data_IF_347982578904
#
_entry.id   IF_347982578904
#
_cell.length_a   1.000
_cell.length_b   1.000
_cell.length_c   1.000
_cell.angle_alpha   90.00
_cell.angle_beta   90.00
_cell.angle_gamma   90.00
#
_symmetry.space_group_name_H-M   'P 1'
#
loop_
_entity.id
_entity.type
_entity.pdbx_description
1 polymer ?
#
# COMPACT_ATOMS: atom_id res chain seq x y z
N UNK A 1 -8.12 44.77 12.98
CA UNK A 1 -8.85 44.36 11.63
C UNK A 1 -7.66 43.26 11.12
N UNK A 2 -7.46 42.07 11.69
CA UNK A 2 -6.63 41.37 10.31
C UNK A 2 -6.75 40.16 11.79
N UNK A 3 -7.90 39.63 11.09
CA UNK A 3 -7.81 37.96 12.30
C UNK A 3 -8.89 36.60 11.08
N UNK A 4 -9.64 37.47 10.09
CA UNK A 4 -11.00 36.16 9.35
C UNK A 4 -9.99 35.78 8.75
N UNK A 5 -8.68 35.84 7.61
CA UNK A 5 -8.20 35.55 6.62
C UNK A 5 -7.85 34.43 7.11
N UNK A 6 -7.29 33.91 7.87
CA UNK A 6 -6.26 32.74 8.35
C UNK A 6 -7.07 31.65 8.45
N UNK A 7 -8.54 31.46 8.90
CA UNK A 7 -9.55 30.63 8.93
C UNK A 7 -10.04 30.03 7.69
N UNK A 8 -10.41 30.92 6.63
CA UNK A 8 -10.59 30.58 5.38
C UNK A 8 -9.82 29.85 4.67
N UNK A 9 -8.60 30.34 4.94
CA UNK A 9 -7.19 29.45 3.81
C UNK A 9 -7.11 28.23 4.50
N UNK A 10 -7.40 28.01 5.55
CA UNK A 10 -6.82 26.67 6.02
C UNK A 10 -8.50 25.52 5.72
N UNK A 11 -9.44 26.04 5.90
CA UNK A 11 -10.42 25.55 5.94
C UNK A 11 -10.98 25.27 4.50
N UNK A 12 -10.17 26.41 3.29
CA UNK A 12 -10.47 25.71 1.73
C UNK A 12 -9.00 24.81 1.40
N UNK A 13 -8.29 24.96 2.01
CA UNK A 13 -6.84 24.13 1.96
C UNK A 13 -7.54 22.75 2.37
N UNK A 14 -8.00 22.11 3.82
CA UNK A 14 -8.46 20.79 4.09
C UNK A 14 -9.77 20.50 3.43
N UNK A 15 -10.66 21.59 2.75
CA UNK A 15 -12.09 21.34 1.87
C UNK A 15 -11.22 20.97 0.39
N UNK A 16 -10.21 21.52 0.11
CA UNK A 16 -9.89 21.25 -1.40
C UNK A 16 -9.44 19.95 -1.59
N UNK A 17 -8.36 19.30 -0.64
CA UNK A 17 -7.56 18.38 -0.22
C UNK A 17 -9.11 17.04 0.01
N UNK A 18 -10.05 17.21 0.53
CA UNK A 18 -10.99 16.52 0.57
C UNK A 18 -11.89 16.23 -0.41
N UNK A 19 -12.13 17.39 -1.36
CA UNK A 19 -12.88 17.37 -2.12
C UNK A 19 -12.17 16.85 -3.49
N UNK A 20 -11.06 16.37 -3.99
CA UNK A 20 -10.52 15.51 -4.21
C UNK A 20 -10.44 13.52 -4.20
N UNK A 21 -11.27 13.59 -2.56
CA UNK A 21 -11.28 12.43 -1.97
C UNK A 21 -12.61 11.51 -2.73
N UNK A 22 -13.63 12.66 -3.41
CA UNK A 22 -14.96 12.09 -3.49
C UNK A 22 -15.62 12.26 -4.52
N UNK A 23 -15.15 12.89 -5.94
CA UNK A 23 -16.19 12.61 -6.44
C UNK A 23 -16.65 11.81 -7.12
N UNK A 24 -17.69 10.74 -7.00
CA UNK A 24 -18.59 10.59 -7.73
C UNK A 24 -18.56 9.40 -8.80
N UNK A 25 -18.95 8.05 -8.35
CA UNK A 25 -19.03 6.89 -8.66
C UNK A 25 -17.19 6.08 -9.02
N UNK A 26 -17.26 5.07 -9.14
CA UNK A 26 -15.95 4.11 -9.47
C UNK A 26 -15.72 3.96 -11.03
N UNK A 27 -16.19 5.87 -11.68
CA UNK A 27 -15.63 5.87 -13.06
C UNK A 27 -14.06 5.35 -13.08
N UNK A 28 -13.70 5.04 -14.18
CA UNK A 28 -12.44 5.13 -14.58
C UNK A 28 -12.23 6.09 -13.99
N UNK A 29 -10.57 6.31 -13.21
CA UNK A 29 -10.08 7.69 -12.74
C UNK A 29 -8.90 7.25 -13.65
N UNK A 30 -8.31 8.18 -14.83
CA UNK A 30 -7.07 8.22 -15.46
C UNK A 30 -5.94 9.24 -14.45
N UNK A 31 -5.17 8.41 -13.74
CA UNK A 31 -3.84 9.19 -13.19
C UNK A 31 -2.75 8.82 -14.30
N UNK A 32 -1.97 9.97 -14.03
CA UNK A 32 -0.41 9.96 -14.35
C UNK A 32 0.96 9.13 -13.10
N UNK A 33 0.79 7.98 -13.78
CA UNK A 33 1.97 7.39 -13.09
C UNK A 33 3.34 8.01 -13.54
N UNK A 34 4.34 8.68 -12.63
CA UNK A 34 5.41 8.71 -13.02
C UNK A 34 6.69 7.93 -12.21
N UNK A 35 7.28 7.30 -12.67
CA UNK A 35 8.15 5.97 -11.99
C UNK A 35 9.78 6.48 -12.16
N UNK A 36 10.45 7.11 -11.07
CA UNK A 36 12.13 7.05 -11.10
C UNK A 36 12.62 6.06 -10.76
N UNK A 37 13.66 5.07 -11.90
CA UNK A 37 14.88 4.03 -11.21
C UNK A 37 16.11 4.75 -10.82
N UNK A 38 16.00 3.89 -9.61
CA UNK A 38 17.41 4.37 -8.90
C UNK A 38 18.49 3.24 -8.87
N UNK A 39 19.77 2.99 -10.20
CA UNK A 39 20.21 2.26 -10.28
C UNK A 39 21.33 2.89 -10.46
N UNK A 40 22.28 1.65 -11.65
CA UNK A 40 23.56 1.73 -11.97
C UNK A 40 22.59 1.78 -13.70
N UNK A 41 21.87 0.97 -14.07
CA UNK A 41 21.80 0.96 -15.51
C UNK A 41 20.13 1.08 -15.71
N UNK A 42 19.52 1.81 -16.18
CA UNK A 42 18.11 1.87 -16.72
C UNK A 42 17.49 0.21 -16.79
N UNK A 43 16.23 0.15 -16.32
CA UNK A 43 15.73 -0.82 -16.55
C UNK A 43 15.42 -0.74 -18.43
N UNK A 44 15.18 -2.22 -18.57
CA UNK A 44 14.55 -2.30 -20.13
C UNK A 44 13.08 -1.87 -20.56
N UNK A 45 12.06 -2.30 -19.29
CA UNK A 45 10.97 -2.13 -19.43
C UNK A 45 10.62 -1.39 -18.04
N UNK A 46 9.30 -1.01 -17.79
CA UNK A 46 8.89 -0.44 -16.64
C UNK A 46 7.12 -0.56 -17.04
N UNK A 47 6.85 -1.82 -16.32
CA UNK A 47 5.45 -1.92 -16.29
C UNK A 47 4.06 -2.01 -15.54
N UNK A 48 2.88 -2.83 -15.90
CA UNK A 48 2.16 -2.59 -14.40
C UNK A 48 1.36 -3.92 -14.47
N UNK A 49 1.47 -4.79 -13.95
CA UNK A 49 0.72 -6.16 -14.18
C UNK A 49 -0.44 -6.44 -12.94
N UNK A 50 -1.57 -6.09 -13.61
CA UNK A 50 -2.85 -7.14 -12.57
C UNK A 50 -2.90 -8.14 -12.70
N UNK A 51 -3.14 -9.05 -11.24
CA UNK A 51 -3.46 -10.41 -11.37
C UNK A 51 -4.17 -11.13 -12.56
N UNK A 52 -5.68 -10.32 -13.29
CA UNK A 52 -6.62 -10.85 -14.05
C UNK A 52 -6.07 -9.96 -15.48
N UNK A 53 -4.79 -9.27 -15.11
CA UNK A 53 -4.72 -8.59 -16.70
C UNK A 53 -4.33 -9.81 -17.97
N UNK A 54 -4.98 -9.60 -18.64
CA UNK A 54 -4.14 -10.88 -20.03
C UNK A 54 -2.83 -9.86 -20.57
N UNK A 55 -2.82 -8.41 -20.70
CA UNK A 55 -1.64 -7.82 -21.12
C UNK A 55 -1.47 -6.63 -19.79
N UNK A 56 0.18 -6.74 -19.45
CA UNK A 56 0.81 -5.88 -18.83
C UNK A 56 0.84 -4.32 -19.60
N UNK A 57 0.84 -3.16 -18.79
CA UNK A 57 0.24 -2.01 -18.95
C UNK A 57 1.86 -1.77 -19.25
N UNK A 58 2.72 -1.28 -20.05
CA UNK A 58 4.01 -0.64 -20.10
C UNK A 58 3.77 1.11 -20.05
N UNK A 59 4.89 1.66 -19.20
CA UNK A 59 4.95 2.73 -19.47
C UNK A 59 6.06 3.88 -19.95
N UNK A 60 5.76 4.39 -20.89
CA UNK A 60 6.73 4.72 -21.64
C UNK A 60 7.63 5.65 -21.05
N UNK A 61 9.12 5.56 -21.69
CA UNK A 61 10.52 6.08 -20.92
C UNK A 61 10.87 7.28 -21.86
N UNK A 62 10.68 7.87 -20.79
CA UNK A 62 11.04 9.84 -20.84
C UNK A 62 12.45 9.73 -21.87
N UNK A 63 11.88 10.60 -22.83
CA UNK A 63 12.61 10.84 -24.00
C UNK A 63 13.81 11.96 -23.37
N UNK A 64 13.54 12.43 -22.09
CA UNK A 64 14.35 13.55 -21.96
C UNK A 64 15.57 13.08 -20.75
N UNK A 65 15.10 11.72 -19.91
CA UNK A 65 15.52 10.95 -19.43
C UNK A 65 15.36 9.57 -19.11
N UNK A 66 16.32 8.96 -19.75
CA UNK A 66 16.49 7.34 -19.69
C UNK A 66 16.16 6.75 -18.59
N UNK A 67 16.07 7.00 -16.81
CA UNK A 67 15.66 6.51 -15.91
C UNK A 67 14.12 6.83 -15.23
N UNK A 68 13.35 7.50 -16.15
CA UNK A 68 12.11 8.00 -16.00
C UNK A 68 10.77 7.29 -16.77
N UNK A 69 10.08 6.64 -16.35
CA UNK A 69 8.98 5.77 -17.36
C UNK A 69 7.95 6.92 -16.85
N UNK A 70 7.10 7.12 -17.74
CA UNK A 70 5.46 8.15 -17.59
C UNK A 70 4.53 7.08 -18.38
N UNK A 71 3.10 6.75 -17.84
CA UNK A 71 1.88 6.18 -18.63
C UNK A 71 0.43 6.99 -17.67
N UNK A 72 -0.28 7.16 -18.41
CA UNK A 72 -1.69 7.79 -17.30
C UNK A 72 -1.76 6.13 -17.56
N UNK A 73 -2.78 5.87 -16.71
CA UNK A 73 -3.30 4.56 -15.94
C UNK A 73 -4.62 5.36 -15.92
N UNK A 74 -5.79 4.12 -16.44
CA UNK A 74 -7.24 3.78 -15.90
C UNK A 74 -6.75 3.28 -14.81
N UNK A 75 -7.74 3.89 -13.98
CA UNK A 75 -8.17 2.77 -12.24
C UNK A 75 -9.36 2.70 -12.30
N UNK A 76 -9.95 0.77 -11.95
CA UNK A 76 -9.28 0.03 -12.87
C UNK A 76 -8.84 -0.15 -14.16
N UNK A 77 -7.81 -0.84 -14.65
CA UNK A 77 -7.50 -1.00 -15.85
C UNK A 77 -8.56 -1.83 -16.05
N UNK A 78 -9.30 -2.61 -15.74
CA UNK A 78 -10.48 -3.40 -16.22
C UNK A 78 -11.73 -3.13 -15.73
N UNK A 79 -12.86 -2.06 -16.63
CA UNK A 79 -13.53 -1.81 -16.31
C UNK A 79 -15.03 -2.63 -16.71
N UNK A 80 -14.81 -3.82 -16.55
CA UNK A 80 -16.28 -4.89 -16.02
C UNK A 80 -17.08 -4.45 -15.30
N UNK A 81 -18.34 -3.95 -15.42
CA UNK A 81 -19.24 -3.70 -14.51
C UNK A 81 -19.66 -4.47 -12.82
N UNK A 82 -19.23 -5.76 -12.89
CA UNK A 82 -19.13 -6.79 -11.90
C UNK A 82 -17.83 -6.57 -11.22
N UNK A 83 -16.70 -6.07 -11.52
CA UNK A 83 -15.47 -5.97 -10.58
C UNK A 83 -15.43 -4.26 -9.86
N UNK A 84 -16.01 -3.85 -10.32
CA UNK A 84 -15.85 -2.33 -10.15
C UNK A 84 -15.80 -2.07 -8.01
N UNK A 85 -16.53 -3.10 -7.78
CA UNK A 85 -16.69 -3.16 -5.84
C UNK A 85 -15.87 -3.62 -5.33
N UNK A 86 -14.35 -5.00 -5.89
CA UNK A 86 -13.42 -5.40 -5.06
C UNK A 86 -12.78 -4.88 -5.06
N UNK A 87 -12.48 -3.83 -5.92
CA UNK A 87 -10.71 -3.56 -6.36
C UNK A 87 -9.91 -3.04 -5.08
N UNK A 88 -10.60 -2.57 -3.87
CA UNK A 88 -9.34 -1.77 -3.15
C UNK A 88 -8.02 -2.68 -2.38
N UNK A 89 -8.16 -3.94 -3.11
CA UNK A 89 -7.00 -4.81 -2.95
C UNK A 89 -6.77 -6.10 -3.87
N UNK A 90 -7.05 -5.57 -5.25
CA UNK A 90 -6.68 -6.32 -6.55
C UNK A 90 -5.01 -5.79 -6.24
N UNK A 91 -4.51 -6.95 -5.88
CA UNK A 91 -2.97 -6.24 -5.88
C UNK A 91 -2.52 -5.64 -7.66
N UNK A 92 -2.03 -5.08 -7.82
CA UNK A 92 -1.14 -4.47 -9.27
C UNK A 92 0.20 -4.69 -8.68
N UNK A 93 0.96 -5.16 -9.97
CA UNK A 93 2.40 -5.03 -9.41
C UNK A 93 3.39 -4.33 -10.62
N UNK A 94 3.72 -3.30 -10.09
CA UNK A 94 4.77 -2.36 -11.17
C UNK A 94 5.93 -3.32 -10.76
N UNK A 95 6.76 -3.41 -12.24
CA UNK A 95 7.57 -4.33 -12.46
C UNK A 95 8.78 -3.39 -13.37
N UNK A 96 9.73 -3.50 -12.78
CA UNK A 96 11.18 -2.90 -13.58
C UNK A 96 11.50 -4.32 -13.76
N UNK A 97 11.89 -4.16 -15.14
CA UNK A 97 13.14 -5.74 -15.79
C UNK A 97 14.19 -5.18 -15.77
N UNK A 98 15.12 -5.32 -15.47
CA UNK A 98 16.70 -5.53 -15.89
C UNK A 98 17.05 -7.02 -16.67
N UNK A 99 16.69 -7.03 -17.88
CA UNK A 99 17.57 -8.31 -18.26
C UNK A 99 17.04 -9.95 -17.58
N UNK A 100 17.78 -10.75 -17.19
CA UNK A 100 17.76 -11.70 -16.24
C UNK A 100 16.83 -11.64 -15.19
N UNK A 101 16.51 -9.89 -14.12
CA UNK A 101 16.55 -9.76 -13.24
C UNK A 101 15.12 -8.84 -13.31
N UNK A 102 13.99 -8.61 -12.15
CA UNK A 102 12.98 -7.87 -11.96
C UNK A 102 12.96 -7.61 -10.47
N UNK A 103 12.65 -6.36 -10.18
CA UNK A 103 12.11 -5.70 -9.14
C UNK A 103 10.76 -5.22 -9.06
N UNK A 104 9.72 -5.66 -8.50
CA UNK A 104 8.41 -5.87 -8.32
C UNK A 104 8.13 -5.04 -7.14
N UNK A 105 7.22 -4.05 -7.10
CA UNK A 105 6.58 -3.40 -5.49
C UNK A 105 5.09 -3.82 -6.16
N UNK A 106 4.22 -3.75 -5.35
CA UNK A 106 2.96 -4.27 -4.84
C UNK A 106 1.89 -2.90 -4.34
N UNK A 107 1.13 -2.66 -5.27
CA UNK A 107 0.46 -1.64 -5.14
C UNK A 107 -1.02 -1.97 -5.06
N UNK A 108 -1.77 -1.30 -4.50
CA UNK A 108 -3.48 -1.58 -3.88
C UNK A 108 -3.69 -0.19 -4.18
N UNK A 109 -5.01 -0.38 -4.45
CA UNK A 109 -5.41 1.24 -4.47
C UNK A 109 -6.58 2.07 -3.49
N UNK A 110 -5.89 2.67 -2.59
CA UNK A 110 -6.94 3.34 -1.77
C UNK A 110 -7.82 4.16 -2.37
N UNK A 111 -8.60 4.62 -1.69
CA UNK A 111 -9.74 5.90 -1.96
C UNK A 111 -8.68 7.00 -2.16
N UNK A 112 -9.46 7.43 -3.11
CA UNK A 112 -8.63 8.96 -3.40
C UNK A 112 -7.34 9.33 -3.92
N UNK A 113 -7.04 8.83 -5.22
CA UNK A 113 -5.57 8.37 -5.58
C UNK A 113 -5.46 10.30 -6.03
N UNK A 114 -4.17 10.71 -6.00
CA UNK A 114 -3.51 11.83 -6.88
C UNK A 114 -3.99 11.94 -7.94
N UNK A 115 -4.20 12.87 -8.84
CA UNK A 115 -3.74 13.03 -10.50
C UNK A 115 -2.78 12.46 -11.25
N UNK A 116 -1.32 12.47 -10.44
CA UNK A 116 -0.08 12.34 -10.37
C UNK A 116 0.58 11.42 -9.45
N UNK A 117 1.01 10.64 -9.72
CA UNK A 117 1.72 9.49 -8.82
C UNK A 117 3.52 9.48 -9.35
N UNK A 118 3.69 9.39 -8.37
CA UNK A 118 5.69 9.60 -7.99
C UNK A 118 6.22 8.55 -7.38
N UNK A 119 6.55 7.35 -7.95
CA UNK A 119 7.39 6.13 -7.56
C UNK A 119 8.77 6.12 -7.84
N UNK A 120 9.55 6.22 -6.70
CA UNK A 120 11.13 5.40 -7.20
C UNK A 120 11.10 3.98 -6.74
N UNK A 121 11.71 3.28 -8.07
CA UNK A 121 12.31 2.10 -8.39
C UNK A 121 13.66 2.06 -7.45
N UNK A 122 14.07 1.09 -7.02
CA UNK A 122 15.73 1.00 -6.29
C UNK A 122 16.29 -0.39 -7.46
N UNK A 123 16.96 -0.55 -8.15
CA UNK A 123 17.77 -1.51 -8.52
C UNK A 123 19.72 -1.36 -8.03
N UNK A 124 19.66 -1.72 -7.19
CA UNK A 124 21.36 -2.22 -6.49
C UNK A 124 22.47 -3.46 -6.50
N UNK A 125 23.18 -3.45 -6.96
CA UNK A 125 23.81 -5.23 -6.59
C UNK A 125 24.13 -5.07 -4.94
N UNK A 126 23.66 -5.92 -4.49
CA UNK A 126 23.44 -6.03 -2.93
C UNK A 126 25.31 -6.88 -2.36
N UNK A 127 26.16 -6.52 -1.92
CA UNK A 127 26.96 -7.11 -1.31
C UNK A 127 26.89 -8.50 -0.26
N UNK A 128 27.22 -9.44 -0.46
CA UNK A 128 27.15 -10.87 0.79
C UNK A 128 27.60 -10.55 2.29
N UNK A 129 29.04 -8.70 2.50
CA UNK A 129 29.46 -8.90 3.33
C UNK A 129 28.14 -8.18 4.70
N UNK A 130 28.64 -8.80 5.74
CA UNK A 130 27.53 -8.30 6.97
C UNK A 130 27.32 -6.64 7.23
N UNK A 131 28.20 -5.87 6.39
CA UNK A 131 28.76 -4.83 6.68
C UNK A 131 27.39 -4.03 5.56
N UNK A 132 26.76 -4.49 4.86
CA UNK A 132 25.66 -4.29 3.73
C UNK A 132 24.44 -4.24 4.54
N UNK A 133 24.11 -5.09 5.55
CA UNK A 133 23.04 -5.22 5.97
C UNK A 133 22.88 -4.33 7.34
N UNK A 134 24.07 -4.19 8.05
CA UNK A 134 24.17 -2.77 8.77
C UNK A 134 24.05 -1.38 8.35
N UNK A 135 24.26 -1.40 6.75
CA UNK A 135 23.73 0.18 6.20
C UNK A 135 22.39 0.01 5.79
N UNK A 136 21.70 -1.25 5.86
CA UNK A 136 20.49 -1.29 5.02
C UNK A 136 19.29 -1.04 6.53
N UNK A 137 19.74 -1.59 7.12
CA UNK A 137 19.48 -1.05 9.32
C UNK A 137 19.47 -0.21 9.55
N UNK A 138 20.11 0.59 8.94
CA UNK A 138 20.26 2.65 9.03
C UNK A 138 20.07 3.54 8.44
N UNK A 139 18.89 3.17 7.57
CA UNK A 139 17.79 3.50 6.50
C UNK A 139 17.12 4.49 7.37
N UNK A 140 16.64 5.54 7.32
CA UNK A 140 15.20 6.13 8.07
C UNK A 140 14.55 6.13 8.06
N UNK A 141 13.14 6.23 8.41
CA UNK A 141 12.06 5.83 8.05
C UNK A 141 10.95 6.82 7.10
N UNK A 142 11.98 7.39 6.58
CA UNK A 142 10.77 8.66 5.56
C UNK A 142 10.86 7.49 4.46
N UNK A 143 9.84 7.91 3.66
CA UNK A 143 9.02 7.23 2.37
C UNK A 143 10.10 6.47 1.64
N UNK A 144 11.23 7.58 0.98
CA UNK A 144 12.52 7.24 -0.16
C UNK A 144 12.93 5.84 1.14
N UNK A 145 13.86 6.26 2.30
CA UNK A 145 14.45 5.55 3.28
C UNK A 145 13.87 4.17 3.04
N UNK A 146 12.51 4.13 3.00
CA UNK A 146 11.62 2.58 3.93
C UNK A 146 11.67 1.90 1.94
N UNK A 147 11.37 2.74 0.92
CA UNK A 147 11.30 1.88 -0.20
C UNK A 147 12.90 1.73 -0.77
N UNK A 148 13.64 2.43 -0.32
CA UNK A 148 15.07 1.78 -0.63
C UNK A 148 15.71 0.44 0.16
N UNK A 149 14.94 0.67 1.80
CA UNK A 149 14.86 -1.07 2.62
C UNK A 149 14.39 -2.02 2.29
N UNK A 150 13.38 -1.75 1.19
CA UNK A 150 12.19 -2.92 0.82
C UNK A 150 13.11 -3.05 -0.23
N UNK A 151 13.57 -2.74 -1.23
CA UNK A 151 14.04 -3.19 -2.48
C UNK A 151 15.73 -3.86 -1.93
N UNK A 152 16.64 -3.34 -1.49
CA UNK A 152 17.75 -3.70 -0.84
C UNK A 152 17.92 -5.11 -0.19
N UNK A 153 16.27 -4.58 1.18
CA UNK A 153 16.30 -6.15 2.31
C UNK A 153 15.85 -7.28 1.02
N UNK A 154 15.04 -6.85 -0.03
CA UNK A 154 14.50 -8.09 -0.56
C UNK A 154 15.64 -8.99 -1.26
N UNK A 155 16.60 -8.08 -2.17
CA UNK A 155 17.67 -8.18 -3.11
C UNK A 155 18.35 -8.96 -2.18
N UNK A 156 19.02 -8.98 -1.02
CA UNK A 156 20.05 -9.27 -0.47
C UNK A 156 19.40 -10.94 0.44
N UNK A 157 17.89 -10.66 0.56
CA UNK A 157 17.22 -11.90 1.06
C UNK A 157 17.30 -13.14 -0.01
N UNK A 158 17.04 -12.54 -1.21
CA UNK A 158 17.17 -13.69 -2.62
C UNK A 158 18.38 -14.15 -2.60
N UNK A 159 19.09 -13.00 -2.14
CA UNK A 159 20.50 -13.59 -2.47
C UNK A 159 21.04 -14.94 -1.53
N UNK A 160 21.20 -15.15 -0.33
CA UNK A 160 21.40 -15.86 0.73
C UNK A 160 20.40 -16.87 0.62
N UNK A 161 18.80 -16.56 0.10
CA UNK A 161 17.94 -18.06 -0.11
C UNK A 161 17.88 -18.77 -1.36
N UNK A 162 18.63 -18.16 -2.35
CA UNK A 162 18.33 -18.72 -3.71
C UNK A 162 19.43 -19.05 -4.50
N UNK A 163 20.83 -17.70 -4.56
CA UNK A 163 21.84 -18.32 -4.46
C UNK A 163 23.12 -18.39 -4.07
N UNK A 164 22.84 -18.64 -2.44
CA UNK A 164 23.74 -19.29 -1.32
C UNK A 164 23.01 -20.56 -0.97
N UNK A 165 22.00 -20.76 -1.36
CA UNK A 165 21.31 -21.61 -0.64
C UNK A 165 21.43 -21.81 0.61
N UNK A 166 21.23 -20.81 1.55
CA UNK A 166 21.49 -20.85 2.67
C UNK A 166 19.94 -19.86 3.68
N UNK A 167 18.73 -20.65 3.44
CA UNK A 167 17.51 -19.65 3.77
C UNK A 167 17.76 -19.29 5.22
N UNK A 168 18.13 -20.50 6.10
CA UNK A 168 18.25 -20.52 7.94
C UNK A 168 19.04 -20.06 7.91
N UNK A 169 20.43 -19.22 7.64
CA UNK A 169 21.32 -18.63 7.87
C UNK A 169 20.40 -16.89 8.56
N UNK A 170 21.47 -16.23 9.84
CA UNK A 170 20.74 -15.60 9.89
C UNK A 170 21.02 -14.32 9.08
N UNK A 171 21.88 -14.12 8.06
CA UNK A 171 21.52 -12.98 7.21
C UNK A 171 20.16 -12.97 6.42
N UNK A 172 19.88 -14.23 6.34
CA UNK A 172 19.31 -14.37 5.47
C UNK A 172 17.51 -13.85 5.95
N UNK A 173 17.35 -14.10 7.98
CA UNK A 173 16.40 -13.71 8.98
C UNK A 173 15.86 -12.43 8.98
N UNK A 174 17.32 -11.70 9.21
CA UNK A 174 17.48 -10.52 9.28
C UNK A 174 17.41 -9.90 8.15
N UNK A 175 17.42 -9.98 7.30
CA UNK A 175 17.18 -8.98 5.79
C UNK A 175 15.11 -9.62 5.57
N UNK A 176 14.56 -10.92 5.39
CA UNK A 176 13.20 -10.83 5.80
C UNK A 176 12.28 -10.50 6.51
N UNK A 177 13.15 -9.94 7.61
CA UNK A 177 12.70 -9.28 8.72
C UNK A 177 12.57 -7.68 8.46
N UNK A 178 13.61 -7.29 7.97
CA UNK A 178 13.62 -5.68 7.27
C UNK A 178 12.94 -5.61 6.23
N UNK A 179 12.80 -6.60 5.26
CA UNK A 179 11.67 -6.55 4.17
C UNK A 179 10.28 -6.26 4.28
N UNK A 180 9.72 -7.19 5.35
CA UNK A 180 8.70 -7.54 6.07
C UNK A 180 8.20 -6.00 6.72
N UNK A 181 9.29 -5.62 7.29
CA UNK A 181 9.07 -4.34 8.01
C UNK A 181 8.89 -3.05 7.35
N UNK A 182 9.98 -3.25 5.88
CA UNK A 182 9.67 -1.94 4.83
C UNK A 182 8.28 -2.42 4.15
N UNK A 183 7.88 -3.27 4.07
CA UNK A 183 6.42 -3.56 3.51
C UNK A 183 5.20 -3.41 4.16
N UNK A 184 5.43 -3.30 5.15
CA UNK A 184 4.57 -2.68 6.45
C UNK A 184 4.33 -2.13 6.26
N UNK A 185 5.43 -0.82 6.89
CA UNK A 185 5.80 0.27 6.95
C UNK A 185 5.21 1.11 6.10
N UNK A 186 5.17 0.79 4.46
CA UNK A 186 4.85 1.23 3.19
C UNK A 186 3.65 0.84 3.26
N UNK A 187 2.88 0.17 3.41
CA UNK A 187 1.47 -0.47 3.44
C UNK A 187 0.31 0.62 4.56
N UNK A 188 1.03 1.04 5.53
CA UNK A 188 0.47 1.80 6.66
C UNK A 188 0.62 3.29 6.71
N UNK A 189 1.16 3.65 5.50
CA UNK A 189 1.31 4.99 5.32
C UNK A 189 -0.05 5.81 5.40
N UNK A 190 -0.42 7.07 5.36
CA UNK A 190 -2.20 7.75 5.12
C UNK A 190 -1.75 7.83 3.69
N UNK A 191 -2.77 7.19 3.72
CA UNK A 191 -2.72 7.55 1.74
C UNK A 191 -2.00 6.90 0.65
N UNK A 192 -1.81 5.62 1.07
CA UNK A 192 -0.69 4.82 0.55
C UNK A 192 -1.11 4.19 -0.54
N UNK A 193 -0.45 3.82 -1.54
CA UNK A 193 -0.66 2.75 -2.75
C UNK A 193 -0.13 1.61 -2.68
N UNK A 194 0.33 1.25 -1.63
CA UNK A 194 1.12 0.04 -1.07
C UNK A 194 0.82 -1.04 -0.37
N UNK A 195 0.45 -2.11 -0.93
CA UNK A 195 0.00 -3.41 0.11
C UNK A 195 1.10 -4.14 0.45
N UNK A 196 0.52 -5.03 1.31
CA UNK A 196 1.87 -5.82 1.90
C UNK A 196 2.10 -6.74 0.71
N UNK A 197 3.36 -6.97 0.77
CA UNK A 197 4.05 -7.77 -0.33
C UNK A 197 3.80 -9.00 -0.04
N UNK A 198 3.25 -10.08 -1.04
CA UNK A 198 2.89 -10.96 -0.72
C UNK A 198 3.49 -12.04 -0.68
N UNK A 199 4.78 -12.35 -1.24
CA UNK A 199 6.21 -12.78 -1.03
C UNK A 199 6.57 -13.25 0.05
N UNK A 200 6.90 -11.94 1.05
CA UNK A 200 7.50 -11.55 2.31
C UNK A 200 6.38 -12.75 3.33
N UNK A 201 5.12 -11.97 3.27
CA UNK A 201 4.33 -12.82 3.83
C UNK A 201 4.42 -13.87 3.43
N UNK A 202 4.37 -14.99 3.02
CA UNK A 202 5.13 -16.22 2.63
C UNK A 202 5.66 -16.83 3.36
N UNK A 203 7.43 -16.22 2.93
CA UNK A 203 8.36 -16.69 3.40
C UNK A 203 8.24 -16.50 4.63
N UNK A 204 7.77 -15.33 5.75
CA UNK A 204 7.81 -15.03 7.22
C UNK A 204 6.73 -16.25 7.80
N UNK A 205 5.62 -16.77 7.15
CA UNK A 205 5.16 -17.91 7.31
C UNK A 205 5.48 -19.30 7.66
N UNK A 206 6.31 -19.79 6.77
CA UNK A 206 7.34 -20.29 6.40
C UNK A 206 8.63 -20.19 7.25
N UNK A 207 8.71 -19.47 7.97
CA UNK A 207 10.06 -19.12 8.97
C UNK A 207 9.15 -19.25 10.24
N UNK A 208 7.93 -19.03 10.55
CA UNK A 208 7.30 -19.56 11.61
C UNK A 208 6.96 -20.88 11.78
N UNK A 209 6.40 -21.42 10.67
CA UNK A 209 6.73 -23.35 10.84
C UNK A 209 7.42 -23.89 10.81
N UNK A 210 8.82 -23.61 10.59
CA UNK A 210 9.88 -24.03 10.59
C UNK A 210 10.49 -23.77 12.32
N UNK A 211 10.29 -22.79 12.43
CA UNK A 211 11.05 -22.36 14.16
C UNK A 211 10.12 -22.90 15.41
N UNK A 212 8.79 -23.82 14.63
CA UNK A 212 8.09 -24.84 15.71
C UNK A 212 8.70 -26.12 15.41
N UNK A 213 9.64 -26.74 14.34
CA UNK A 213 9.69 -27.73 13.96
C UNK A 213 11.61 -27.77 14.44
N UNK A 214 12.13 -26.93 13.79
CA UNK A 214 13.82 -26.87 14.48
C UNK A 214 14.08 -25.85 15.33
N UNK A 215 14.93 -26.43 16.62
CA UNK A 215 14.75 -25.80 17.83
C UNK A 215 16.11 -24.98 17.59
N UNK A 216 17.00 -24.99 17.02
CA UNK A 216 18.27 -24.17 16.44
C UNK A 216 17.73 -23.20 15.54
N UNK A 217 17.03 -23.27 14.86
CA UNK A 217 16.28 -22.26 13.67
C UNK A 217 15.48 -21.45 14.92
N UNK A 218 14.50 -21.51 15.82
CA UNK A 218 13.62 -21.09 16.53
C UNK A 218 14.58 -20.38 17.69
N UNK A 219 14.98 -20.84 18.32
CA UNK A 219 15.86 -19.66 19.02
C UNK A 219 16.43 -18.41 18.01
N UNK A 220 17.12 -18.45 17.06
CA UNK A 220 17.43 -17.88 16.57
C UNK A 220 16.03 -16.84 15.88
N UNK A 221 15.54 -17.22 15.26
CA UNK A 221 13.96 -16.69 14.59
C UNK A 221 13.48 -15.88 15.88
N UNK A 222 13.33 -16.35 17.10
CA UNK A 222 12.61 -15.25 18.22
C UNK A 222 13.50 -14.02 18.63
N UNK A 223 14.87 -14.49 18.50
CA UNK A 223 15.71 -13.50 18.43
C UNK A 223 15.10 -11.81 18.08
N UNK A 224 15.27 -12.40 16.44
CA UNK A 224 14.44 -11.22 15.63
C UNK A 224 12.92 -11.02 15.37
N UNK A 225 12.16 -11.99 15.62
CA UNK A 225 10.96 -11.78 15.10
C UNK A 225 9.85 -12.21 16.64
N UNK A 226 9.38 -11.28 17.21
CA UNK A 226 8.43 -11.37 18.62
C UNK A 226 7.29 -12.51 18.16
N UNK A 227 6.61 -13.46 19.08
CA UNK A 227 5.17 -14.34 19.58
C UNK A 227 4.54 -13.27 18.53
N UNK A 228 4.10 -14.36 17.62
CA UNK A 228 2.47 -13.26 16.99
C UNK A 228 2.55 -11.60 16.14
N UNK A 229 4.02 -11.65 16.19
CA UNK A 229 4.13 -10.25 15.65
C UNK A 229 3.81 -10.58 13.76
N UNK A 230 4.18 -11.36 13.10
CA UNK A 230 3.76 -11.41 11.73
C UNK A 230 2.73 -11.18 11.60
N UNK A 231 1.93 -12.22 11.97
CA UNK A 231 0.24 -12.24 12.08
C UNK A 231 -0.36 -10.95 12.44
N UNK A 232 0.03 -10.59 13.47
CA UNK A 232 -0.47 -9.16 14.10
C UNK A 232 -0.13 -8.17 13.25
N UNK A 233 0.91 -7.86 12.55
CA UNK A 233 0.93 -6.91 11.92
C UNK A 233 0.20 -7.06 10.37
N UNK A 234 0.76 -8.01 9.74
CA UNK A 234 -0.46 -8.89 8.35
C UNK A 234 -1.96 -7.98 8.93
N UNK A 235 -2.49 -8.39 10.15
CA UNK A 235 -4.01 -7.77 10.16
C UNK A 235 -4.01 -6.35 10.39
N UNK A 236 -2.80 -5.91 10.76
CA UNK A 236 -2.94 -4.35 10.85
C UNK A 236 -2.98 -3.55 9.25
N UNK A 237 -2.02 -4.17 8.58
CA UNK A 237 -2.04 -4.04 7.05
C UNK A 237 -3.02 -4.03 6.32
N UNK A 238 -3.98 -5.16 6.46
CA UNK A 238 -5.36 -5.23 6.10
C UNK A 238 -6.34 -4.49 6.43
N UNK A 239 -5.96 -4.04 7.96
CA UNK A 239 -7.11 -3.01 8.44
C UNK A 239 -6.67 -1.80 7.78
N UNK A 240 -5.65 -1.14 7.97
CA UNK A 240 -5.16 -0.06 7.36
C UNK A 240 -6.12 1.20 6.70
N UNK A 241 -6.42 0.64 5.29
CA UNK A 241 -7.09 1.16 4.34
C UNK A 241 -8.79 1.95 4.66
N UNK A 242 -9.34 0.69 5.89
CA UNK A 242 -10.45 1.32 6.37
C UNK A 242 -10.33 2.48 7.84
N UNK A 243 -8.89 2.63 7.71
CA UNK A 243 -9.50 4.11 8.95
C UNK A 243 -9.53 5.55 8.53
N UNK A 244 -10.08 5.27 6.87
CA UNK A 244 -10.72 6.57 6.12
C UNK A 244 -11.94 6.99 7.05
N UNK A 245 -12.71 5.79 7.82
CA UNK A 245 -13.97 5.94 7.61
C UNK A 245 -14.33 7.26 9.28
N UNK A 246 -12.51 6.81 9.50
CA UNK A 246 -12.63 8.31 10.78
C UNK A 246 -12.66 9.83 10.57
N UNK A 247 -12.62 9.67 9.03
CA UNK A 247 -12.78 11.14 8.82
C UNK A 247 -14.54 11.55 8.39
N UNK A 248 -15.52 10.64 8.51
CA UNK A 248 -16.43 10.66 8.50
C UNK A 248 -17.10 11.98 9.11
N UNK A 249 -16.98 11.74 10.57
CA UNK A 249 -17.10 12.67 11.79
C UNK A 249 -16.55 14.08 11.70
N UNK A 250 -15.48 14.63 10.62
CA UNK A 250 -15.08 16.05 9.92
C UNK A 250 -15.87 16.18 9.43
N UNK A 251 -16.20 15.66 8.11
CA UNK A 251 -17.01 15.73 7.28
C UNK A 251 -18.21 16.48 7.38
N UNK A 252 -18.91 15.52 8.23
CA UNK A 252 -20.40 15.95 9.17
C UNK A 252 -20.44 17.27 9.52
N UNK A 253 -19.48 17.50 10.77
CA UNK A 253 -19.00 18.59 11.40
C UNK A 253 -18.72 19.56 10.42
N UNK A 254 -18.34 19.69 9.55
CA UNK A 254 -17.98 20.77 8.11
C UNK A 254 -19.08 20.75 7.01
N UNK A 255 -20.53 20.15 7.40
CA UNK A 255 -21.46 20.14 6.35
C UNK A 255 -21.33 19.49 5.30
N UNK A 256 -20.27 18.86 5.07
CA UNK A 256 -19.60 18.54 3.87
C UNK A 256 -20.49 17.06 4.11
N UNK A 257 -22.02 17.03 3.52
CA UNK A 257 -22.99 15.86 3.72
C UNK A 257 -22.50 15.12 3.09
N UNK A 258 -22.58 15.24 1.60
CA UNK A 258 -22.94 14.46 0.12
C UNK A 258 -21.43 13.51 0.43
N UNK A 259 -20.20 14.22 0.66
CA UNK A 259 -18.81 13.54 0.57
C UNK A 259 -18.54 12.87 2.15
N UNK A 260 -19.56 12.28 2.86
CA UNK A 260 -19.67 11.81 3.80
C UNK A 260 -20.35 10.65 3.92
N UNK A 261 -21.19 10.94 2.79
CA UNK A 261 -22.61 9.87 2.32
C UNK A 261 -21.64 9.06 1.18
N UNK A 262 -21.00 9.54 0.73
CA UNK A 262 -20.07 8.74 -0.70
C UNK A 262 -19.22 7.68 0.05
N UNK A 263 -18.43 8.67 0.56
CA UNK A 263 -17.38 7.82 1.50
C UNK A 263 -17.73 6.67 2.39
N UNK A 264 -19.06 6.68 2.83
CA UNK A 264 -19.69 6.12 3.65
C UNK A 264 -19.97 4.50 2.59
N UNK A 265 -21.14 4.98 2.02
CA UNK A 265 -21.38 4.17 0.88
C UNK A 265 -20.41 3.25 0.38
N UNK A 266 -19.04 3.92 -0.19
CA UNK A 266 -17.63 3.21 -0.86
C UNK A 266 -17.44 2.70 0.47
N UNK A 267 -17.24 2.63 1.47
CA UNK A 267 -16.63 1.82 2.37
C UNK A 267 -17.38 0.55 2.92
N UNK A 268 -18.72 0.89 2.88
CA UNK A 268 -19.91 -0.11 2.93
C UNK A 268 -19.89 -0.92 1.90
N UNK A 269 -19.60 -0.59 0.71
CA UNK A 269 -19.78 -1.52 -0.71
C UNK A 269 -18.42 -2.76 -0.72
N UNK A 270 -17.10 -2.02 -0.33
CA UNK A 270 -16.30 -2.72 -0.02
C UNK A 270 -16.44 -3.49 0.73
N UNK A 271 -16.20 -3.38 2.07
CA UNK A 271 -16.27 -4.24 3.28
C UNK A 271 -17.74 -5.32 3.12
N UNK A 272 -18.68 -4.90 2.48
CA UNK A 272 -19.41 -6.38 2.02
C UNK A 272 -19.16 -7.09 1.16
N UNK A 273 -18.31 -7.30 -0.08
CA UNK A 273 -17.58 -8.08 -0.84
C UNK A 273 -16.76 -8.85 0.11
N UNK A 274 -15.97 -8.37 1.09
CA UNK A 274 -15.12 -9.10 1.90
C UNK A 274 -15.22 -9.98 2.48
N UNK A 275 -14.35 -10.96 2.50
CA UNK A 275 -14.39 -12.66 3.39
C UNK A 275 -14.90 -12.13 5.00
N UNK A 276 -15.69 -13.46 5.51
CA UNK A 276 -15.75 -13.07 7.10
C UNK A 276 -14.48 -12.84 8.29
N UNK A 277 -13.79 -12.99 7.62
CA UNK A 277 -12.29 -13.34 8.11
C UNK A 277 -11.77 -11.68 8.19
N UNK A 278 -12.02 -11.25 6.83
CA UNK A 278 -11.35 -9.96 6.86
C UNK A 278 -12.05 -8.49 7.36
N UNK A 279 -13.88 -9.04 7.29
CA UNK A 279 -14.59 -8.13 8.27
C UNK A 279 -14.23 -8.37 9.63
N UNK A 280 -14.01 -9.79 10.36
CA UNK A 280 -13.71 -9.44 11.76
C UNK A 280 -12.18 -8.98 12.52
N UNK A 281 -11.02 -9.12 11.03
CA UNK A 281 -9.86 -7.94 11.09
C UNK A 281 -10.11 -6.75 11.27
N UNK A 282 -10.94 -6.36 10.39
CA UNK A 282 -11.22 -4.78 10.18
C UNK A 282 -11.65 -4.02 11.39
N UNK A 283 -12.76 -5.14 12.03
CA UNK A 283 -13.84 -4.39 13.28
C UNK A 283 -12.55 -5.15 13.97
N UNK A 284 -11.86 -5.76 14.28
CA UNK A 284 -10.81 -5.83 15.72
C UNK A 284 -10.15 -4.40 15.94
N UNK A 285 -9.60 -4.08 14.54
CA UNK A 285 -8.60 -3.08 14.58
C UNK A 285 -9.33 -1.85 14.36
N UNK A 286 -10.22 -1.11 13.26
CA UNK A 286 -10.69 -0.05 12.76
C UNK A 286 -12.00 0.29 13.60
N UNK A 287 -12.86 -0.45 14.24
CA UNK A 287 -13.95 -0.85 14.82
C UNK A 287 -15.22 -0.66 13.35
N UNK A 288 -14.54 -0.51 12.28
CA UNK A 288 -15.69 -0.67 11.60
C UNK A 288 -16.22 -1.95 10.93
N UNK A 289 -17.22 -1.71 10.74
CA UNK A 289 -18.25 -3.29 10.78
C UNK A 289 -20.12 -2.22 10.00
N UNK A 290 -20.10 -3.55 9.24
CA UNK A 290 -21.68 -3.01 7.92
C UNK A 290 -22.39 -2.20 9.36
N UNK A 291 -23.09 -2.87 10.55
CA UNK A 291 -23.78 -1.77 10.90
C UNK A 291 -23.91 -0.76 11.58
N UNK A 292 -22.23 -0.08 11.75
CA UNK A 292 -22.19 1.73 12.20
C UNK A 292 -22.31 1.68 10.60
N UNK A 293 -21.65 1.72 9.49
CA UNK A 293 -21.58 2.20 7.81
C UNK A 293 -23.35 2.21 7.98
N UNK A 294 -24.36 1.31 8.15
CA UNK A 294 -25.75 1.75 8.13
C UNK A 294 -26.30 3.06 8.85
N UNK A 295 -25.99 3.04 10.48
CA UNK A 295 -26.11 3.95 11.41
C UNK A 295 -26.14 5.35 11.04
N UNK A 296 -24.31 5.46 10.52
CA UNK A 296 -24.05 6.58 9.25
C UNK A 296 -24.84 6.93 8.38
N UNK A 297 -25.04 6.16 7.43
CA UNK A 297 -26.06 6.45 6.55
C UNK A 297 -27.24 7.47 7.22
N UNK A 298 -27.86 6.50 7.56
CA UNK A 298 -29.44 6.94 8.27
C UNK A 298 -29.01 8.30 8.88
N UNK A 299 -27.93 8.89 9.54
CA UNK A 299 -27.65 9.65 10.65
C UNK A 299 -27.06 11.34 9.52
N UNK A 300 -25.83 10.86 8.37
CA UNK A 300 -25.98 11.44 7.46
C UNK A 300 -27.30 12.33 6.80
N UNK A 301 -28.10 10.94 6.15
CA UNK A 301 -29.34 11.10 5.41
C UNK A 301 -30.47 12.31 6.35
N UNK A 302 -30.72 12.06 7.61
CA UNK A 302 -31.17 12.70 8.26
C UNK A 302 -30.71 14.22 8.20
N UNK A 303 -29.72 14.52 8.48
CA UNK A 303 -28.64 15.42 8.14
C UNK A 303 -29.13 16.57 7.16
N UNK A 304 -28.82 15.60 5.95
CA UNK A 304 -29.24 16.41 4.75
C UNK A 304 -31.02 17.15 4.81
N UNK A 305 -31.60 16.03 5.08
CA UNK A 305 -33.25 16.18 4.79
C UNK A 305 -33.58 17.61 5.33
N UNK A 306 -32.79 18.09 6.98
CA UNK A 306 -32.78 19.27 7.76
C UNK A 306 -32.46 20.29 7.05
N UNK A 307 -31.40 20.24 6.21
CA UNK A 307 -30.74 21.29 5.57
C UNK A 307 -31.45 21.54 4.34
N UNK A 308 -32.62 20.95 3.58
CA UNK A 308 -33.49 21.30 2.70
C UNK A 308 -35.01 21.80 2.68
N UNK A 309 -34.95 22.09 4.15
CA UNK A 309 -36.36 22.71 4.95
C UNK A 309 -36.11 24.01 5.72
#
# INVERSE_FOLDING_TARGET
MVQQIRSRVLVVFVAATILFYLSGAVASHSFEMIVHTVADKSPEDVTIQGDHDPQPTSLGRDASKSSTFRGTLDWPPNADEKSKFQQIREPYMLVGRWGNSSEQLYLGFGLGLPKKLEIEIFHEEVSEAPRTLETIELLGKDYRSQLKCYFLSRAYHRKWRTQLKQPCHQAALRSAKLWFDSAAGLALRKNTIFLMDGEIVEIMKEYEELAKTDRNFSERYRRYVPSRYVGGTVEQTIAAPFSVVGTIPTLVETRQLDEAMELNAHVKAVLTNETLSTKQIIEKHQKVNIDLLEKNENYIGSLKEKQLR
#
